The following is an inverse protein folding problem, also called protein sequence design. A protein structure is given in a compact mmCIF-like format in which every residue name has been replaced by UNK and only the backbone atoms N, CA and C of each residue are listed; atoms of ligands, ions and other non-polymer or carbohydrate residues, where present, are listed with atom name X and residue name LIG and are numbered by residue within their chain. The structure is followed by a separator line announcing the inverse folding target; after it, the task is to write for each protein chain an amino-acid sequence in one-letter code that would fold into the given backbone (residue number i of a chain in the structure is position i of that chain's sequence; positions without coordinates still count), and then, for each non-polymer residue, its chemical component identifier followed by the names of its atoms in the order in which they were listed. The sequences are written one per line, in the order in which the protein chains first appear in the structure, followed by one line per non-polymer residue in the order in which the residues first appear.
data_IF_648870508542
#
_entry.id   IF_648870508542
#
_cell.length_a   1.000
_cell.length_b   1.000
_cell.length_c   1.000
_cell.angle_alpha   90.00
_cell.angle_beta   90.00
_cell.angle_gamma   90.00
#
_symmetry.space_group_name_H-M   'P 1'
#
loop_
_entity.id
_entity.type
_entity.pdbx_description
1 polymer ?
#
# COMPACT_ATOMS: atom_id res chain seq x y z
N UNK A 1 4.82 -6.58 49.13
CA UNK A 1 4.32 -7.52 48.21
C UNK A 1 4.30 -8.05 46.96
N UNK A 2 4.89 -9.18 46.77
CA UNK A 2 3.87 -9.36 45.25
C UNK A 2 2.84 -9.79 45.29
N UNK A 3 2.11 -8.81 44.12
CA UNK A 3 0.74 -9.29 44.17
C UNK A 3 0.69 -9.73 42.65
N UNK A 4 -0.08 -10.65 42.95
CA UNK A 4 -0.09 -11.84 41.76
C UNK A 4 -1.68 -11.27 40.87
N UNK A 5 -1.62 -10.64 39.53
CA UNK A 5 -2.82 -10.70 39.00
C UNK A 5 -3.09 -11.99 37.63
N UNK A 6 -3.81 -12.39 38.22
CA UNK A 6 -4.42 -13.97 37.19
C UNK A 6 -5.67 -12.73 36.31
N UNK A 7 -4.93 -13.27 34.94
CA UNK A 7 -5.90 -12.82 34.36
C UNK A 7 -6.86 -13.89 33.03
N UNK A 8 -8.19 -14.41 33.07
CA UNK A 8 -8.46 -15.47 32.42
C UNK A 8 -9.45 -14.79 31.33
N UNK A 9 -9.14 -15.61 30.30
CA UNK A 9 -9.25 -15.09 29.24
C UNK A 9 -10.11 -16.37 28.49
N UNK A 10 -11.33 -16.08 27.75
CA UNK A 10 -11.90 -16.92 26.59
C UNK A 10 -11.70 -16.98 25.35
N UNK A 11 -10.51 -18.03 24.90
CA UNK A 11 -10.46 -18.38 23.53
C UNK A 11 -11.37 -17.95 22.74
N UNK A 12 -11.00 -16.91 21.26
CA UNK A 12 -12.18 -17.05 20.20
C UNK A 12 -12.23 -17.75 19.34
N UNK A 13 -13.46 -18.48 18.81
CA UNK A 13 -13.79 -19.34 18.08
C UNK A 13 -13.01 -19.76 16.67
N UNK A 14 -12.88 -18.08 16.17
CA UNK A 14 -12.61 -17.59 15.27
C UNK A 14 -11.39 -18.86 15.12
N UNK A 15 -10.83 -19.33 13.72
CA UNK A 15 -9.31 -20.13 13.29
C UNK A 15 -8.44 -18.81 13.00
N UNK A 16 -8.64 -17.39 12.79
CA UNK A 16 -8.04 -16.53 12.86
C UNK A 16 -6.59 -15.96 13.65
N UNK A 17 -5.86 -15.68 13.17
CA UNK A 17 -4.86 -14.95 14.11
C UNK A 17 -5.09 -13.22 14.86
N UNK A 18 -5.28 -13.58 15.64
CA UNK A 18 -6.18 -12.24 16.54
C UNK A 18 -4.97 -11.57 17.84
N UNK A 19 -4.88 -10.28 17.69
CA UNK A 19 -4.06 -9.62 18.61
C UNK A 19 -4.92 -8.62 19.84
N UNK A 20 -4.57 -8.56 21.12
CA UNK A 20 -4.97 -7.83 22.25
C UNK A 20 -4.18 -7.51 23.08
N UNK A 21 -4.67 -6.22 23.80
CA UNK A 21 -3.40 -5.36 24.87
C UNK A 21 -4.28 -5.73 25.95
N UNK A 22 -3.77 -6.49 27.19
CA UNK A 22 -4.39 -6.31 28.94
C UNK A 22 -3.61 -4.89 28.88
N UNK A 23 -4.39 -3.72 29.59
CA UNK A 23 -3.43 -2.49 30.11
C UNK A 23 -3.77 -3.06 31.87
N UNK A 24 -2.67 -2.93 32.15
CA UNK A 24 -2.81 -3.08 33.81
C UNK A 24 -2.21 -1.84 34.30
N UNK A 25 -2.90 -0.73 35.27
CA UNK A 25 -2.61 0.65 35.94
C UNK A 25 -2.91 0.09 37.50
N UNK A 26 -2.11 0.78 38.18
CA UNK A 26 -2.12 1.00 39.57
C UNK A 26 -3.08 1.79 39.51
N UNK A 27 -4.36 1.67 40.90
CA UNK A 27 -5.41 2.01 41.22
C UNK A 27 -4.85 3.29 42.03
N UNK A 28 -3.59 4.02 42.86
CA UNK A 28 -3.27 4.58 43.20
C UNK A 28 -1.87 5.08 42.67
N UNK A 29 -1.48 4.69 41.63
CA UNK A 29 0.25 5.35 41.35
C UNK A 29 0.18 5.67 39.83
N UNK A 30 1.32 5.75 38.96
CA UNK A 30 1.60 6.11 37.93
C UNK A 30 2.61 4.89 37.36
N UNK A 31 2.29 3.91 37.58
CA UNK A 31 2.88 2.68 37.08
C UNK A 31 1.69 2.13 35.91
N UNK A 32 2.65 1.74 34.94
CA UNK A 32 1.27 1.52 33.98
C UNK A 32 1.99 -0.10 33.48
N UNK A 33 1.39 -1.13 33.18
CA UNK A 33 2.10 -2.01 32.14
C UNK A 33 0.92 -2.07 31.06
N UNK A 34 0.99 -2.57 30.03
CA UNK A 34 0.60 -3.14 28.78
C UNK A 34 1.19 -4.79 28.54
N UNK A 35 0.42 -5.57 28.51
CA UNK A 35 0.60 -6.96 27.83
C UNK A 35 0.59 -7.47 26.57
N UNK A 36 0.60 -7.38 25.71
CA UNK A 36 0.42 -8.23 24.68
C UNK A 36 0.06 -9.55 24.57
N UNK A 37 -1.60 -9.82 24.53
CA UNK A 37 -1.75 -11.30 23.94
C UNK A 37 -2.06 -11.01 22.45
N UNK A 38 -1.77 -12.54 22.03
CA UNK A 38 -1.77 -12.93 20.65
C UNK A 38 -2.17 -14.48 21.04
N UNK A 39 -3.45 -14.40 20.21
CA UNK A 39 -3.93 -15.82 19.75
C UNK A 39 -3.86 -16.21 18.40
N UNK A 40 -3.12 -17.14 18.21
CA UNK A 40 -2.50 -17.43 17.01
C UNK A 40 -2.91 -18.97 16.33
N UNK A 41 -3.29 -18.51 15.36
CA UNK A 41 -4.24 -19.88 14.20
C UNK A 41 -2.94 -20.81 14.21
N UNK A 42 -3.09 -21.54 14.65
CA UNK A 42 -2.11 -23.09 14.39
C UNK A 42 -1.14 -23.20 13.27
N UNK A 43 -1.84 -22.79 12.15
CA UNK A 43 -2.05 -23.31 10.79
C UNK A 43 -1.78 -22.01 9.71
N UNK A 44 -1.29 -20.90 10.38
CA UNK A 44 -1.26 -19.19 10.26
C UNK A 44 0.34 -19.78 9.69
N UNK A 45 0.83 -19.65 8.45
CA UNK A 45 2.16 -19.58 8.38
C UNK A 45 2.92 -17.73 8.03
N UNK A 46 3.75 -17.56 8.99
CA UNK A 46 4.58 -16.22 8.27
C UNK A 46 4.47 -15.93 6.92
N UNK A 47 4.07 -14.68 6.69
CA UNK A 47 4.20 -13.33 5.24
C UNK A 47 5.48 -13.38 5.00
N UNK A 48 5.57 -12.32 3.47
CA UNK A 48 7.50 -11.46 4.04
C UNK A 48 6.55 -10.22 3.72
N UNK A 49 6.67 -9.30 4.48
CA UNK A 49 6.47 -7.75 4.66
C UNK A 49 8.33 -6.79 4.39
N UNK A 50 8.85 -7.11 3.35
CA UNK A 50 10.01 -6.78 3.42
C UNK A 50 10.81 -4.94 3.85
N UNK A 51 9.82 -3.90 2.93
CA UNK A 51 9.38 -3.03 3.55
C UNK A 51 9.17 -2.46 5.14
N UNK A 52 10.33 -1.96 5.78
CA UNK A 52 10.12 -2.24 6.67
C UNK A 52 9.49 -0.87 7.67
N UNK A 53 8.51 0.11 6.84
CA UNK A 53 7.67 1.12 6.70
C UNK A 53 6.49 0.77 6.67
N UNK A 54 6.46 0.12 5.84
CA UNK A 54 5.05 -0.97 5.20
C UNK A 54 4.84 -2.23 6.51
N UNK A 55 5.47 -2.71 6.99
CA UNK A 55 5.69 -3.56 8.33
C UNK A 55 5.20 -3.05 9.54
N UNK A 56 5.97 -1.62 9.52
CA UNK A 56 5.43 -1.45 11.01
C UNK A 56 4.39 -0.50 11.20
N UNK A 57 3.79 -0.36 10.05
CA UNK A 57 2.22 0.49 9.58
C UNK A 57 1.20 -1.01 10.00
N UNK A 58 1.75 -1.89 9.20
CA UNK A 58 1.27 -3.00 9.26
C UNK A 58 1.04 -3.41 10.63
N UNK A 59 1.67 -3.60 11.80
CA UNK A 59 2.03 -3.82 13.28
C UNK A 59 1.24 -3.01 13.68
N UNK A 60 1.53 -1.65 13.57
CA UNK A 60 0.80 -0.32 14.66
C UNK A 60 -0.53 -0.14 14.32
N UNK A 61 -1.29 -0.50 13.20
CA UNK A 61 -2.69 -0.77 12.77
C UNK A 61 -3.24 -2.34 13.58
N UNK A 62 -2.50 -3.20 14.04
CA UNK A 62 -2.67 -3.88 14.86
C UNK A 62 -3.56 -5.56 13.27
N UNK A 63 -2.71 -5.36 12.32
CA UNK A 63 -2.93 -6.18 10.98
C UNK A 63 -2.01 -7.30 11.40
N UNK A 64 -0.94 -6.86 11.56
CA UNK A 64 -0.05 -8.30 12.05
C UNK A 64 0.70 -8.18 13.21
N UNK A 65 1.33 -9.63 13.53
CA UNK A 65 2.57 -9.72 14.68
C UNK A 65 3.86 -9.60 13.68
N UNK A 66 4.92 -9.13 13.78
CA UNK A 66 6.34 -9.84 13.77
C UNK A 66 6.23 -10.94 14.44
N UNK A 67 7.49 -11.40 13.75
CA UNK A 67 8.00 -13.17 13.79
C UNK A 67 9.61 -12.51 13.51
N UNK A 68 10.10 -11.98 12.91
CA UNK A 68 11.55 -11.40 12.81
C UNK A 68 11.25 -10.00 11.58
N UNK A 69 12.93 -9.60 11.03
CA UNK A 69 12.83 -8.42 10.59
C UNK A 69 11.93 -8.05 9.11
N UNK A 70 11.57 -8.96 8.59
CA UNK A 70 11.14 -9.19 7.12
C UNK A 70 9.26 -10.01 7.28
N UNK A 71 8.98 -10.92 8.42
CA UNK A 71 7.73 -11.76 8.36
C UNK A 71 7.43 -11.57 9.18
N UNK A 72 5.82 -11.44 9.06
CA UNK A 72 4.54 -11.53 9.87
C UNK A 72 3.81 -12.45 9.94
N UNK A 73 2.70 -12.54 10.93
CA UNK A 73 1.67 -13.29 10.68
C UNK A 73 0.30 -12.09 10.61
N UNK A 74 -0.42 -12.28 9.90
CA UNK A 74 -1.82 -11.30 9.28
C UNK A 74 -2.45 -11.84 10.83
N UNK A 75 -2.88 -10.61 10.88
CA UNK A 75 -4.14 -11.13 12.02
C UNK A 75 -5.41 -10.53 11.36
N UNK A 76 -6.44 -11.26 12.05
CA UNK A 76 -8.18 -11.03 10.98
C UNK A 76 -8.15 -9.18 10.85
N UNK A 77 -8.01 -9.02 11.89
CA UNK A 77 -7.69 -6.98 11.84
C UNK A 77 -7.34 -6.88 10.45
N UNK A 78 -6.23 -7.39 9.68
CA UNK A 78 -5.90 -7.36 8.57
C UNK A 78 -5.98 -7.78 7.49
N UNK A 79 -6.66 -9.45 7.98
CA UNK A 79 -7.57 -9.86 6.95
C UNK A 79 -8.70 -8.93 6.66
N UNK A 80 -9.88 -8.23 7.35
CA UNK A 80 -10.84 -7.02 7.64
C UNK A 80 -10.79 -6.51 7.47
N UNK A 81 -9.09 -5.85 6.74
CA UNK A 81 -9.15 -4.36 6.69
C UNK A 81 -9.86 -3.63 4.78
N UNK A 82 -10.65 -2.70 5.27
CA UNK A 82 -10.71 -2.10 3.76
C UNK A 82 -9.93 -0.96 2.85
N UNK A 83 -9.10 -0.51 4.45
CA UNK A 83 -8.56 0.42 3.60
C UNK A 83 -6.89 0.92 4.35
N UNK A 84 -5.89 1.75 3.29
CA UNK A 84 -5.09 1.63 3.61
C UNK A 84 -4.27 2.79 3.79
N UNK A 85 -3.87 3.50 4.74
CA UNK A 85 -3.10 4.87 4.52
C UNK A 85 -1.79 5.27 4.88
N UNK A 86 -0.98 5.87 4.39
CA UNK A 86 0.59 6.27 4.99
C UNK A 86 0.18 7.96 3.98
N UNK A 87 0.18 8.78 4.67
CA UNK A 87 0.45 10.06 4.47
C UNK A 87 1.86 10.41 5.06
N UNK A 88 2.31 9.94 5.99
CA UNK A 88 3.21 10.78 6.52
C UNK A 88 4.78 10.82 5.28
N UNK A 89 5.29 12.33 5.72
CA UNK A 89 6.59 12.93 4.90
C UNK A 89 7.73 11.67 5.06
N UNK A 90 7.97 11.64 6.44
CA UNK A 90 9.12 10.89 7.41
C UNK A 90 9.26 9.26 6.76
N UNK A 91 8.00 8.87 7.02
CA UNK A 91 7.99 7.36 6.99
C UNK A 91 7.77 7.04 4.83
N UNK A 92 8.37 7.10 4.32
CA UNK A 92 8.44 6.72 3.05
C UNK A 92 8.39 5.03 2.85
N UNK A 93 7.35 4.60 2.24
CA UNK A 93 7.14 3.13 1.83
C UNK A 93 8.23 3.34 -0.11
N UNK A 94 8.98 2.20 -0.16
CA UNK A 94 9.62 1.82 -1.13
C UNK A 94 8.92 0.68 -1.87
N UNK A 95 8.27 0.20 -1.47
CA UNK A 95 8.60 -1.64 -1.80
C UNK A 95 6.78 -1.75 -1.18
N UNK A 96 5.75 -2.16 -2.16
CA UNK A 96 4.21 -2.62 -1.42
C UNK A 96 4.69 -4.52 -1.21
N UNK A 97 5.56 -4.82 -1.61
CA UNK A 97 5.57 -6.23 -1.45
C UNK A 97 5.13 -6.85 -0.20
N UNK A 98 3.84 -7.61 0.00
CA UNK A 98 3.02 -8.11 1.27
C UNK A 98 2.07 -7.46 1.47
N UNK A 99 1.85 -6.01 0.57
CA UNK A 99 -0.09 -5.57 0.75
C UNK A 99 -0.91 -6.86 0.23
N UNK A 100 -0.86 -7.76 -0.95
CA UNK A 100 -1.48 -8.61 -1.62
C UNK A 100 -2.26 -9.58 -0.01
N UNK A 101 -1.49 -9.73 1.07
CA UNK A 101 -1.90 -10.63 2.27
C UNK A 101 -2.92 -9.55 3.01
N UNK A 102 -3.76 -8.25 2.68
CA UNK A 102 -5.00 -7.64 2.79
C UNK A 102 -5.93 -7.97 1.97
N UNK A 103 -6.56 -8.66 1.83
CA UNK A 103 -7.43 -9.01 -0.05
C UNK A 103 -9.03 -8.37 0.21
N UNK A 104 -8.86 -7.94 1.36
CA UNK A 104 -10.20 -6.85 1.42
C UNK A 104 -9.81 -5.10 1.09
N UNK A 105 -8.57 -4.87 1.10
CA UNK A 105 -8.69 -3.45 0.81
C UNK A 105 -9.45 -2.96 -0.49
N UNK A 106 -9.87 -2.02 -0.34
CA UNK A 106 -10.55 -1.46 -1.29
C UNK A 106 -10.02 -0.03 -1.83
N UNK A 107 -9.21 0.52 -1.12
CA UNK A 107 -8.94 2.06 -0.77
C UNK A 107 -7.02 1.72 -0.21
N UNK A 108 -6.53 2.22 -1.21
CA UNK A 108 -4.99 2.93 -0.66
C UNK A 108 -4.84 4.14 -0.95
N UNK A 109 -4.57 4.84 0.17
CA UNK A 109 -3.80 6.12 0.46
C UNK A 109 -2.03 6.05 0.19
N UNK A 110 -1.62 6.45 -0.83
CA UNK A 110 0.09 6.48 -0.60
C UNK A 110 0.26 8.13 -0.06
N UNK A 111 1.47 8.23 1.11
CA UNK A 111 1.79 9.70 0.43
C UNK A 111 2.83 9.81 -0.07
N UNK A 112 3.89 9.86 0.44
CA UNK A 112 5.18 10.45 -0.19
C UNK A 112 6.16 9.08 -0.59
N UNK A 113 6.08 9.22 -1.54
CA UNK A 113 6.59 7.47 -2.45
C UNK A 113 7.72 7.84 -3.08
N UNK A 114 8.78 8.95 -2.97
CA UNK A 114 9.82 9.43 -4.28
C UNK A 114 10.94 8.35 -4.35
N UNK A 115 10.86 7.24 -3.56
CA UNK A 115 12.37 6.34 -3.56
C UNK A 115 10.95 4.80 -4.11
N UNK A 116 9.98 5.03 -4.50
CA UNK A 116 9.36 3.82 -5.08
C UNK A 116 8.92 3.38 -6.74
N UNK A 117 9.63 2.88 -6.71
CA UNK A 117 10.29 2.57 -8.59
C UNK A 117 9.24 1.78 -9.15
N UNK A 118 9.17 0.83 -8.37
CA UNK A 118 7.60 0.34 -9.03
C UNK A 118 6.21 -0.03 -7.89
N UNK A 119 4.93 0.45 -8.49
CA UNK A 119 3.91 0.07 -7.72
C UNK A 119 2.96 -0.77 -7.97
N UNK A 120 3.41 -2.03 -7.35
CA UNK A 120 2.60 -3.48 -7.68
C UNK A 120 1.08 -3.64 -6.93
N UNK A 121 0.16 -3.47 -7.40
CA UNK A 121 -0.81 -4.12 -6.13
C UNK A 121 -2.03 -5.26 -6.75
N UNK A 122 -1.16 -6.11 -7.94
CA UNK A 122 -1.72 -6.56 -8.88
C UNK A 122 -2.64 -7.95 -8.00
N UNK A 123 -1.67 -8.04 -6.90
CA UNK A 123 -2.27 -9.13 -5.97
C UNK A 123 -3.50 -9.30 -5.40
N UNK A 124 -4.42 -7.73 -5.01
CA UNK A 124 -5.35 -7.04 -5.10
C UNK A 124 -6.18 -7.38 -6.42
N UNK A 125 -7.41 -7.54 -5.64
CA UNK A 125 -8.73 -7.52 -6.76
C UNK A 125 -9.92 -6.79 -6.40
N UNK A 126 -9.43 -5.97 -5.79
CA UNK A 126 -11.12 -5.18 -5.29
C UNK A 126 -10.72 -3.59 -4.55
N UNK A 127 -9.29 -3.39 -4.77
CA UNK A 127 -8.93 -1.83 -4.88
C UNK A 127 -9.92 -0.75 -5.96
N UNK A 128 -10.82 0.00 -5.55
CA UNK A 128 -11.12 0.68 -6.66
C UNK A 128 -10.94 2.37 -6.34
N UNK A 129 -10.08 2.52 -5.64
CA UNK A 129 -9.53 3.82 -5.22
C UNK A 129 -7.96 3.48 -4.82
N UNK A 130 -6.97 4.61 -5.68
CA UNK A 130 -5.81 4.54 -5.48
C UNK A 130 -5.71 6.03 -5.29
N UNK A 131 -5.12 6.81 -4.27
CA UNK A 131 -4.62 8.19 -4.54
C UNK A 131 -3.16 8.24 -4.22
N UNK A 132 -2.53 9.36 -4.09
CA UNK A 132 -1.21 9.86 -3.95
C UNK A 132 -1.75 11.67 -3.24
N UNK A 133 -0.70 11.42 -2.03
CA UNK A 133 -0.65 13.01 -1.67
C UNK A 133 0.75 13.44 -2.25
N UNK A 134 1.53 12.94 -2.66
CA UNK A 134 2.77 13.66 -3.51
C UNK A 134 2.72 12.88 -4.57
N UNK A 135 2.49 12.60 -5.51
CA UNK A 135 2.95 11.16 -6.50
C UNK A 135 4.03 12.13 -6.70
N UNK A 136 4.82 10.46 -6.76
CA UNK A 136 6.03 10.13 -7.59
C UNK A 136 5.35 9.25 -8.82
N UNK A 137 6.25 9.70 -9.87
CA UNK A 137 6.31 8.70 -10.83
C UNK A 137 7.24 7.69 -10.50
N UNK A 138 6.27 6.72 -10.43
CA UNK A 138 6.90 5.32 -10.67
C UNK A 138 7.53 4.76 -12.09
N UNK A 139 8.32 3.98 -12.05
CA UNK A 139 8.65 3.35 -13.66
C UNK A 139 7.75 2.63 -14.20
N UNK A 140 7.01 1.68 -12.84
CA UNK A 140 5.95 0.89 -13.59
C UNK A 140 4.79 0.96 -12.28
N UNK A 141 3.36 1.21 -12.67
CA UNK A 141 2.66 0.86 -12.18
C UNK A 141 1.75 -0.57 -12.32
N UNK A 142 1.41 -1.55 -11.58
CA UNK A 142 1.13 -2.87 -11.85
C UNK A 142 -0.09 -2.91 -11.01
N UNK A 143 -1.46 -2.54 -11.42
CA UNK A 143 -3.02 -2.01 -11.54
C UNK A 143 -3.34 -3.89 -11.17
N UNK A 144 -3.03 -4.58 -12.20
CA UNK A 144 -4.05 -5.97 -12.27
C UNK A 144 -5.37 -5.63 -12.76
N UNK A 145 -6.23 -6.35 -12.04
CA UNK A 145 -7.52 -6.68 -12.42
C UNK A 145 -8.46 -5.88 -11.67
N UNK A 146 -7.50 -5.21 -10.72
CA UNK A 146 -8.48 -4.17 -9.44
C UNK A 146 -9.46 -3.54 -10.55
N UNK A 147 -10.15 -2.89 -9.32
CA UNK A 147 -11.44 -2.06 -11.19
C UNK A 147 -11.35 -0.34 -10.33
N UNK A 148 -10.11 -0.13 -11.38
CA UNK A 148 -9.46 0.78 -11.28
C UNK A 148 -9.62 1.21 -12.20
N UNK A 149 -10.86 2.63 -13.10
CA UNK A 149 -10.97 2.45 -14.41
C UNK A 149 -10.68 3.88 -14.84
N UNK A 150 -10.07 4.81 -13.45
CA UNK A 150 -9.80 5.86 -14.08
C UNK A 150 -8.26 6.23 -12.94
N UNK A 151 -7.45 6.33 -13.72
CA UNK A 151 -6.01 6.50 -12.52
C UNK A 151 -5.25 7.81 -13.35
N UNK A 152 -5.06 8.90 -12.17
CA UNK A 152 -4.18 9.93 -12.15
C UNK A 152 -2.49 9.92 -11.51
N UNK A 153 -1.61 9.44 -12.32
CA UNK A 153 -0.44 9.30 -12.09
C UNK A 153 0.66 10.99 -12.14
N UNK A 154 -0.01 11.85 -11.89
CA UNK A 154 0.08 13.40 -12.35
C UNK A 154 -0.29 14.00 -11.03
N UNK A 155 0.76 14.83 -10.56
CA UNK A 155 0.29 15.87 -9.13
C UNK A 155 1.05 16.75 -9.52
N UNK A 156 1.09 18.23 -8.04
CA UNK A 156 1.46 19.24 -8.10
C UNK A 156 2.66 19.18 -8.02
N UNK A 157 3.53 17.93 -7.45
CA UNK A 157 5.08 18.05 -6.91
C UNK A 157 5.45 16.68 -7.60
N UNK A 158 5.53 16.41 -8.68
CA UNK A 158 6.35 15.47 -9.18
C UNK A 158 7.95 15.53 -9.12
N UNK A 159 8.75 14.50 -8.18
CA UNK A 159 9.99 14.38 -8.61
C UNK A 159 10.36 12.97 -9.08
N UNK A 160 10.44 12.99 -10.39
CA UNK A 160 10.81 11.59 -10.78
C UNK A 160 12.04 11.80 -11.64
N UNK A 161 13.07 11.06 -11.76
CA UNK A 161 13.98 10.74 -12.88
C UNK A 161 13.57 9.95 -14.10
N UNK A 162 12.61 9.06 -13.82
CA UNK A 162 12.13 7.68 -14.34
C UNK A 162 11.96 8.11 -16.38
N UNK A 163 12.67 7.62 -16.88
CA UNK A 163 12.99 8.10 -18.61
C UNK A 163 11.51 7.22 -19.39
N UNK A 164 11.02 6.17 -18.07
CA UNK A 164 9.78 5.46 -19.03
C UNK A 164 8.84 4.96 -18.26
N UNK A 165 7.42 5.29 -18.72
CA UNK A 165 6.78 4.76 -17.79
C UNK A 165 5.74 3.54 -18.29
N UNK A 166 5.62 2.50 -17.27
CA UNK A 166 5.02 1.37 -17.97
C UNK A 166 3.59 1.32 -16.97
N UNK A 167 2.31 1.02 -17.72
CA UNK A 167 1.46 0.87 -16.61
C UNK A 167 0.78 -0.22 -17.40
N UNK A 168 0.02 -1.24 -16.34
CA UNK A 168 -0.02 -2.28 -16.07
C UNK A 168 -1.79 -2.53 -15.78
N UNK A 169 -2.79 -2.91 -16.87
CA UNK A 169 -4.16 -2.78 -15.79
C UNK A 169 -5.07 -3.35 -17.01
N UNK A 170 -6.28 -4.11 -16.49
CA UNK A 170 -6.68 -5.30 -17.03
C UNK A 170 -8.46 -4.37 -17.24
N UNK A 171 -8.38 -3.28 -16.71
CA UNK A 171 -9.75 -2.38 -16.74
C UNK A 171 -9.14 -0.93 -16.41
N UNK A 172 -8.51 -0.51 -16.70
CA UNK A 172 -8.12 1.08 -16.89
C UNK A 172 -8.90 1.77 -18.04
N UNK A 173 -9.60 2.59 -18.20
CA UNK A 173 -10.48 3.20 -19.18
C UNK A 173 -9.42 4.45 -19.65
N UNK A 174 -9.20 5.37 -18.37
CA UNK A 174 -8.76 6.38 -18.57
C UNK A 174 -7.49 6.80 -17.46
N UNK A 175 -6.08 7.29 -18.24
CA UNK A 175 -5.01 7.82 -17.66
C UNK A 175 -4.83 8.84 -17.95
N UNK A 176 -4.84 9.41 -16.87
CA UNK A 176 -3.72 10.92 -16.84
C UNK A 176 -2.85 10.94 -16.00
N UNK A 177 -1.51 11.69 -17.00
CA UNK A 177 -0.55 11.73 -16.79
C UNK A 177 0.26 13.25 -16.91
N UNK A 178 -1.10 14.28 -16.88
CA UNK A 178 -0.99 15.71 -16.86
C UNK A 178 -0.28 16.07 -15.44
N UNK A 179 0.66 17.01 -15.53
CA UNK A 179 1.49 17.32 -14.56
C UNK A 179 0.69 19.10 -14.25
N UNK A 180 0.30 18.70 -13.03
CA UNK A 180 -0.20 20.02 -13.06
C UNK A 180 0.77 20.89 -12.16
N UNK A 181 2.11 20.98 -12.33
CA UNK A 181 3.16 21.63 -11.29
C UNK A 181 3.79 23.09 -12.19
N UNK A 182 3.49 23.71 -11.85
CA UNK A 182 4.52 25.16 -12.62
C UNK A 182 6.39 25.04 -12.72
N UNK A 183 6.77 23.75 -12.03
CA UNK A 183 7.88 23.27 -12.32
C UNK A 183 8.21 22.47 -12.93
N UNK A 184 8.18 23.11 -14.48
CA UNK A 184 7.91 22.30 -15.56
C UNK A 184 9.22 21.55 -16.11
N UNK A 185 10.22 22.02 -14.84
CA UNK A 185 11.66 21.64 -15.36
C UNK A 185 12.02 20.06 -15.11
N UNK A 186 11.51 19.05 -14.71
CA UNK A 186 11.14 17.63 -14.53
C UNK A 186 10.58 17.20 -15.28
N UNK A 187 10.52 17.39 -16.66
CA UNK A 187 9.41 16.29 -17.10
C UNK A 187 10.51 15.32 -17.68
N UNK A 188 11.22 14.35 -17.35
CA UNK A 188 11.74 13.24 -18.01
C UNK A 188 11.79 11.89 -18.82
N UNK A 189 10.03 11.85 -18.61
CA UNK A 189 9.20 10.58 -19.47
C UNK A 189 9.59 10.97 -20.83
N UNK A 190 9.99 9.75 -21.51
CA UNK A 190 10.30 10.39 -22.93
C UNK A 190 9.52 8.70 -23.35
N UNK A 191 8.59 7.97 -22.90
CA UNK A 191 8.23 6.66 -23.40
C UNK A 191 7.45 6.37 -22.56
N UNK A 192 5.74 6.60 -22.57
CA UNK A 192 5.13 5.31 -21.90
C UNK A 192 4.71 4.23 -23.07
N UNK A 193 4.45 2.91 -21.79
CA UNK A 193 4.35 1.71 -22.12
C UNK A 193 2.76 1.67 -21.60
N UNK A 194 1.69 1.35 -22.61
CA UNK A 194 0.34 1.43 -22.19
C UNK A 194 -0.43 0.14 -22.95
N UNK A 195 0.47 -0.87 -23.25
CA UNK A 195 0.28 -1.88 -24.40
C UNK A 195 -0.40 -3.13 -23.54
N UNK A 196 -0.49 -3.01 -22.45
CA UNK A 196 -0.86 -3.93 -21.07
C UNK A 196 -2.70 -3.26 -20.78
N UNK A 197 -2.82 -2.23 -21.40
CA UNK A 197 -3.95 -1.93 -20.88
C UNK A 197 -5.67 -1.92 -22.21
N UNK A 198 -5.69 -2.94 -22.45
CA UNK A 198 -6.81 -3.26 -23.31
C UNK A 198 -7.96 -2.85 -23.11
N UNK A 199 -8.50 -1.95 -21.94
CA UNK A 199 -9.55 -1.39 -21.79
C UNK A 199 -9.35 0.20 -22.21
N UNK A 200 -8.07 0.74 -22.25
CA UNK A 200 -7.96 2.20 -21.85
C UNK A 200 -8.61 2.49 -23.72
N UNK A 201 -9.03 4.24 -23.75
CA UNK A 201 -9.50 4.78 -24.35
C UNK A 201 -9.00 6.48 -24.41
N UNK A 202 -8.59 6.32 -22.79
CA UNK A 202 -8.26 7.95 -22.89
C UNK A 202 -6.75 8.24 -22.08
N UNK A 203 -6.42 9.09 -23.42
CA UNK A 203 -4.26 9.21 -22.71
C UNK A 203 -4.73 10.17 -22.63
N UNK A 204 -4.29 10.89 -21.01
CA UNK A 204 -3.98 12.73 -21.03
C UNK A 204 -2.61 12.98 -21.01
N UNK A 205 -1.74 13.23 -21.77
CA UNK A 205 -0.31 13.85 -21.64
C UNK A 205 -0.22 14.56 -21.85
N UNK A 206 -0.95 16.00 -21.50
CA UNK A 206 -0.87 17.10 -21.91
C UNK A 206 0.46 17.32 -20.58
N UNK A 207 1.24 18.50 -21.16
CA UNK A 207 2.20 18.87 -20.59
C UNK A 207 3.78 18.28 -20.39
N UNK A 208 3.53 17.58 -20.94
CA UNK A 208 5.05 15.89 -20.96
C UNK A 208 5.21 15.83 -22.69
N UNK A 209 6.29 17.47 -22.50
CA UNK A 209 6.58 18.11 -23.75
C UNK A 209 7.99 17.11 -24.07
N UNK A 210 8.33 16.08 -23.70
CA UNK A 210 9.46 15.22 -23.93
C UNK A 210 9.16 13.45 -24.50
N UNK A 211 7.86 13.48 -24.52
CA UNK A 211 7.24 12.22 -24.95
C UNK A 211 7.58 12.13 -26.01
N UNK A 212 8.03 10.93 -26.77
CA UNK A 212 8.63 10.45 -27.93
C UNK A 212 7.72 9.46 -28.43
N UNK A 213 7.60 8.48 -27.49
CA UNK A 213 7.03 7.18 -28.09
C UNK A 213 6.02 6.72 -27.03
N UNK A 214 4.80 5.67 -27.46
CA UNK A 214 3.69 5.86 -26.59
C UNK A 214 3.55 4.00 -27.66
N UNK A 215 3.49 2.87 -26.73
CA UNK A 215 3.18 1.97 -27.06
C UNK A 215 1.59 1.84 -26.64
N UNK A 216 0.61 1.14 -27.41
CA UNK A 216 -0.39 0.80 -27.01
C UNK A 216 -0.89 -0.52 -27.34
N UNK A 217 -2.13 -1.45 -26.94
CA UNK A 217 -2.34 -2.43 -27.20
C UNK A 217 -2.80 -2.48 -29.16
N UNK A 218 -2.43 -3.61 -29.79
CA UNK A 218 -2.66 -3.39 -31.10
C UNK A 218 -4.39 -3.36 -31.12
N UNK A 219 -5.25 -2.32 -31.81
CA UNK A 219 -6.44 -2.47 -31.98
C UNK A 219 -7.57 -0.97 -31.10
N UNK A 220 -6.16 -0.48 -30.24
CA UNK A 220 -6.93 0.88 -29.53
C UNK A 220 -6.68 2.27 -30.29
#
# INVERSE_FOLDING_TARGET
GLTTVTVTYKLSASPASRGGTIHIAQTSGTLVKDIAIVQKDPDASPVEIPDAVLRALCISNGWALPIDDTKCIILEEGLNATSFSNTSYSNQIKDLTGIEYFPNLTSLRLGYCSNMKKLDISGLHKVSSLTFNSPTICEEYNLGDNPITSFNAGGSYVYSEAESLKVISSKLESLDLSLVSWYASYDYVTSIDASECPALTNLNANRSSKIKTLYLKTGQ
#
